data_IF_382209865691
#
_entry.id   IF_382209865691
#
_cell.length_a   1.000
_cell.length_b   1.000
_cell.length_c   1.000
_cell.angle_alpha   90.00
_cell.angle_beta   90.00
_cell.angle_gamma   90.00
#
_symmetry.space_group_name_H-M   'P 1'
#
loop_
_entity.id
_entity.type
_entity.pdbx_description
1 polymer ?
#
# COMPACT_ATOMS: atom_id res chain seq x y z
N UNK A 1 -9.45 19.50 -2.05
CA UNK A 1 -8.35 19.15 -2.72
C UNK A 1 -6.65 19.98 -2.55
N UNK A 2 -6.88 19.98 -1.38
CA UNK A 2 -4.88 20.56 -1.70
C UNK A 2 -4.38 19.66 0.03
N UNK A 3 -3.95 18.54 -0.09
CA UNK A 3 -3.21 18.20 0.21
C UNK A 3 -1.99 17.30 -0.14
N UNK A 4 -1.91 16.95 -1.54
CA UNK A 4 -1.06 16.41 -2.46
C UNK A 4 0.64 16.93 -2.66
N UNK A 5 0.09 18.43 -2.98
CA UNK A 5 1.50 18.77 -3.52
C UNK A 5 3.14 19.04 -2.69
N UNK A 6 3.03 18.70 -1.35
CA UNK A 6 4.05 18.32 -0.80
C UNK A 6 3.72 16.76 0.31
N UNK A 7 3.98 16.13 -0.28
CA UNK A 7 3.89 14.84 0.49
C UNK A 7 5.61 14.98 0.97
N UNK A 8 5.98 15.09 2.31
CA UNK A 8 6.90 14.70 2.96
C UNK A 8 7.86 13.78 2.40
N UNK A 9 9.54 14.11 1.81
CA UNK A 9 10.25 13.13 0.94
C UNK A 9 10.12 11.87 2.16
N UNK A 10 10.00 11.95 3.89
CA UNK A 10 9.80 11.25 4.74
C UNK A 10 8.56 10.41 4.92
N UNK A 11 7.75 10.94 4.77
CA UNK A 11 6.02 10.15 3.93
C UNK A 11 6.38 9.45 3.25
N UNK A 12 6.93 9.77 2.16
CA UNK A 12 7.05 9.28 0.46
C UNK A 12 8.50 8.25 1.16
N UNK A 13 9.35 7.86 1.44
CA UNK A 13 10.50 7.48 1.95
C UNK A 13 9.85 5.98 3.08
N UNK A 14 9.05 6.54 3.84
CA UNK A 14 8.32 5.46 4.70
C UNK A 14 7.19 4.51 4.13
N UNK A 15 6.67 5.27 3.27
CA UNK A 15 5.31 4.56 2.37
C UNK A 15 6.50 3.87 1.41
N UNK A 16 7.04 3.82 0.23
CA UNK A 16 7.87 3.37 -0.40
C UNK A 16 8.43 1.92 0.40
N UNK A 17 8.95 2.12 1.64
CA UNK A 17 9.62 0.94 2.84
C UNK A 17 8.64 0.24 3.47
N UNK A 18 7.95 0.57 3.38
CA UNK A 18 6.43 -0.45 4.26
C UNK A 18 5.82 -1.22 3.18
N UNK A 19 5.27 -0.23 1.76
CA UNK A 19 4.82 -0.89 1.01
C UNK A 19 5.41 -1.53 -0.50
N UNK A 20 6.77 -0.97 -0.68
CA UNK A 20 6.87 -0.83 -1.86
C UNK A 20 8.60 -2.09 -2.21
N UNK A 21 8.21 -2.89 -1.52
CA UNK A 21 9.34 -4.15 -1.08
C UNK A 21 8.86 -5.38 -0.97
N UNK A 22 9.60 -6.64 -2.09
CA UNK A 22 8.74 -7.88 -2.44
C UNK A 22 8.70 -8.15 -0.73
N UNK A 23 9.46 -8.10 0.25
CA UNK A 23 9.82 -8.93 1.67
C UNK A 23 8.31 -8.08 2.32
N UNK A 24 7.82 -7.00 2.10
CA UNK A 24 6.60 -6.82 2.35
C UNK A 24 5.40 -6.81 1.58
N UNK A 25 5.02 -7.93 1.10
CA UNK A 25 3.98 -7.94 0.14
C UNK A 25 3.06 -8.53 0.88
N UNK A 26 2.94 -9.40 1.92
CA UNK A 26 1.73 -9.37 2.91
C UNK A 26 1.10 -8.34 3.39
N UNK A 27 2.21 -7.29 3.89
CA UNK A 27 1.24 -6.24 4.86
C UNK A 27 0.65 -5.40 3.43
N UNK A 28 1.28 -5.30 2.42
CA UNK A 28 0.80 -4.20 1.36
C UNK A 28 -0.51 -4.92 0.63
N UNK A 29 -0.68 -6.40 0.40
CA UNK A 29 -1.71 -6.91 -0.09
C UNK A 29 -2.74 -6.79 1.39
N UNK A 30 -2.43 -6.65 2.88
CA UNK A 30 -3.23 -7.10 4.06
C UNK A 30 -4.02 -5.51 3.97
N UNK A 31 -2.99 -4.08 3.56
CA UNK A 31 -3.36 -2.77 3.86
C UNK A 31 -4.46 -2.41 2.47
N UNK A 32 -4.24 -2.98 1.27
CA UNK A 32 -4.68 -2.73 0.22
C UNK A 32 -6.10 -3.63 0.55
N UNK A 33 -6.57 -4.51 0.31
CA UNK A 33 -8.17 -5.63 1.35
C UNK A 33 -8.62 -4.89 1.87
N UNK A 34 -7.98 -4.19 2.92
CA UNK A 34 -8.67 -2.89 4.03
C UNK A 34 -8.96 -1.79 3.58
N UNK A 35 -8.12 -1.03 2.73
CA UNK A 35 -8.31 0.42 2.15
C UNK A 35 -9.63 0.02 0.73
N UNK A 36 -9.69 -0.61 0.15
CA UNK A 36 -10.58 -1.39 -0.95
C UNK A 36 -11.79 -1.77 -0.38
N UNK A 37 -11.86 -2.48 0.67
CA UNK A 37 -12.60 -3.21 1.45
C UNK A 37 -13.58 -4.62 0.68
N UNK A 38 -12.09 -5.20 0.08
CA UNK A 38 -12.53 -5.99 -0.24
C UNK A 38 -12.30 -7.78 0.42
N UNK A 39 -13.29 -8.60 0.17
CA UNK A 39 -13.07 -9.79 1.23
C UNK A 39 -14.09 -10.96 0.19
N UNK A 40 -13.33 -12.17 0.97
CA UNK A 40 -14.04 -13.19 0.45
C UNK A 40 -13.22 -13.45 -0.82
N UNK A 41 -13.98 -13.91 -1.88
CA UNK A 41 -13.59 -13.87 -3.36
C UNK A 41 -13.04 -12.64 -3.78
N UNK A 42 -12.99 -11.83 -3.74
CA UNK A 42 -12.84 -10.21 -4.23
C UNK A 42 -11.23 -9.95 -3.71
N UNK A 43 -10.89 -10.52 -2.55
CA UNK A 43 -9.79 -10.42 -2.01
C UNK A 43 -8.04 -10.59 -3.13
N UNK A 44 -7.45 -9.26 -3.08
CA UNK A 44 -6.57 -9.32 -3.98
C UNK A 44 -5.36 -10.17 -3.10
N UNK A 45 -4.43 -11.15 -3.84
CA UNK A 45 -4.04 -12.19 -3.36
C UNK A 45 -2.54 -12.12 -3.39
N UNK A 46 -2.10 -10.89 -4.96
CA UNK A 46 -0.77 -10.95 -5.34
C UNK A 46 -0.78 -9.86 -5.92
N UNK A 47 0.49 -9.39 -6.09
CA UNK A 47 0.67 -7.75 -6.67
C UNK A 47 2.39 -7.48 -7.40
N UNK A 48 2.30 -6.78 -7.81
CA UNK A 48 4.10 -6.95 -8.76
C UNK A 48 4.47 -5.45 -8.48
N UNK A 49 5.49 -5.59 -8.17
CA UNK A 49 6.38 -4.35 -7.63
C UNK A 49 7.65 -4.06 -8.80
#
# INVERSE_FOLDING_TARGET
MVLVKHLDLKVDFMFKQLFGQPSRKAITIAFLNALLHRKEDDRIVDVYF
#
